data_IF_604745593860
#
_entry.id   IF_604745593860
#
_cell.length_a   1.000
_cell.length_b   1.000
_cell.length_c   1.000
_cell.angle_alpha   90.00
_cell.angle_beta   90.00
_cell.angle_gamma   90.00
#
_symmetry.space_group_name_H-M   'P 1'
#
loop_
_entity.id
_entity.type
_entity.pdbx_description
1 polymer ?
#
# COMPACT_ATOMS: atom_id res chain seq x y z
N UNK A 1 -17.55 -2.36 -18.07
CA UNK A 1 -18.62 -1.69 -19.09
C UNK A 1 -19.06 -0.53 -18.22
N UNK A 2 -20.70 0.10 -19.14
CA UNK A 2 -20.79 1.22 -18.41
C UNK A 2 -21.65 1.08 -17.13
N UNK A 3 -22.20 -0.41 -17.01
CA UNK A 3 -22.34 -0.37 -15.34
C UNK A 3 -21.05 -0.86 -14.19
N UNK A 4 -19.75 -0.67 -14.43
CA UNK A 4 -18.70 -1.11 -14.09
C UNK A 4 -17.93 -1.97 -14.48
N UNK A 5 -16.68 -2.55 -14.26
CA UNK A 5 -15.40 -3.79 -14.43
C UNK A 5 -15.33 -4.48 -13.86
N UNK A 6 -15.39 -5.43 -14.35
CA UNK A 6 -15.01 -7.05 -13.46
C UNK A 6 -13.26 -7.26 -13.92
N UNK A 7 -12.45 -7.58 -12.95
CA UNK A 7 -11.07 -8.18 -12.50
C UNK A 7 -11.33 -9.21 -12.42
N UNK A 8 -10.99 -10.45 -13.32
CA UNK A 8 -10.61 -11.14 -12.69
C UNK A 8 -9.24 -11.84 -12.30
N UNK A 9 -9.10 -12.19 -11.17
CA UNK A 9 -7.48 -12.32 -10.31
C UNK A 9 -7.88 -13.47 -9.96
N UNK A 10 -6.15 -14.36 -10.56
CA UNK A 10 -5.89 -15.68 -9.37
C UNK A 10 -6.14 -15.19 -8.10
N UNK A 11 -7.20 -16.41 -7.33
CA UNK A 11 -7.08 -16.24 -6.16
C UNK A 11 -5.38 -16.55 -5.16
N UNK A 12 -5.28 -16.04 -4.19
CA UNK A 12 -4.14 -16.13 -3.46
C UNK A 12 -4.02 -16.56 -2.54
N UNK A 13 -3.77 -17.72 -2.32
CA UNK A 13 -3.70 -18.79 -1.22
C UNK A 13 -3.18 -18.35 0.11
N UNK A 14 -1.89 -17.16 0.00
CA UNK A 14 -1.34 -16.95 1.13
C UNK A 14 -2.03 -15.80 1.38
N UNK A 15 -3.72 -14.97 1.27
CA UNK A 15 -3.90 -14.10 1.50
C UNK A 15 -4.13 -14.24 3.41
N UNK A 16 -4.34 -15.57 3.81
CA UNK A 16 -4.13 -15.73 5.29
C UNK A 16 -3.22 -15.41 5.86
N UNK A 17 -2.02 -15.40 5.37
CA UNK A 17 -1.02 -14.31 6.35
C UNK A 17 -0.90 -12.67 6.43
N UNK A 18 -2.13 -12.46 5.73
CA UNK A 18 -2.43 -11.10 5.38
C UNK A 18 -2.00 -10.22 4.05
N UNK A 19 -2.79 -9.42 4.38
CA UNK A 19 -2.19 -8.24 3.16
C UNK A 19 -1.84 -6.95 3.72
N UNK A 20 -0.78 -6.44 3.07
CA UNK A 20 0.69 -5.58 3.33
C UNK A 20 -0.03 -4.33 3.15
N UNK A 21 -0.22 -3.30 3.28
CA UNK A 21 -0.15 -1.91 2.75
C UNK A 21 0.75 -1.02 3.29
N UNK A 22 1.21 -0.05 2.08
CA UNK A 22 2.14 0.60 2.01
C UNK A 22 1.48 2.23 2.46
N UNK A 23 1.17 2.59 3.28
CA UNK A 23 1.20 4.24 2.93
C UNK A 23 2.01 4.97 2.45
N UNK A 24 1.73 5.85 1.64
CA UNK A 24 2.74 7.08 1.41
C UNK A 24 1.93 8.29 1.02
N UNK A 25 3.18 9.18 1.55
CA UNK A 25 3.08 10.82 1.55
C UNK A 25 3.71 11.05 0.02
N UNK A 26 3.26 11.32 -1.10
CA UNK A 26 4.07 11.52 -2.45
C UNK A 26 4.84 10.14 -2.64
N UNK A 27 6.04 10.32 -2.82
CA UNK A 27 6.84 9.20 -3.06
C UNK A 27 7.01 8.17 -1.63
N UNK A 28 7.30 9.03 -0.44
CA UNK A 28 7.72 8.43 0.44
C UNK A 28 6.71 7.31 1.13
N UNK A 29 7.41 6.18 1.35
CA UNK A 29 6.38 4.95 2.82
C UNK A 29 6.54 5.58 4.12
N UNK A 30 5.62 5.71 4.81
CA UNK A 30 5.41 6.24 6.29
C UNK A 30 5.38 4.90 7.01
N UNK A 31 4.16 4.08 7.03
CA UNK A 31 4.29 3.27 7.36
C UNK A 31 3.92 2.01 6.50
N UNK A 32 4.57 1.13 7.49
CA UNK A 32 3.56 -0.72 6.58
C UNK A 32 2.90 -1.35 7.36
N UNK A 33 1.39 -0.94 6.78
CA UNK A 33 0.18 -1.75 7.78
C UNK A 33 -0.32 -3.48 7.21
N UNK A 34 0.48 -4.23 8.17
CA UNK A 34 0.09 -5.37 7.86
C UNK A 34 -1.39 -6.10 8.50
N UNK A 35 -2.58 -6.32 7.55
CA UNK A 35 -3.97 -6.40 8.02
C UNK A 35 -3.75 -8.13 8.15
N UNK A 36 -3.79 -8.84 9.42
CA UNK A 36 -3.62 -9.89 9.48
C UNK A 36 -5.35 -10.43 9.66
N UNK A 37 -6.17 -11.80 8.74
CA UNK A 37 -7.43 -11.83 8.99
C UNK A 37 -7.41 -12.52 9.69
N UNK A 38 -8.99 -12.97 10.82
CA UNK A 38 -8.81 -13.48 11.71
C UNK A 38 -8.61 -15.08 11.56
N UNK A 39 -8.01 -15.89 12.55
CA UNK A 39 -7.69 -17.41 12.29
C UNK A 39 -9.26 -18.16 12.07
N UNK A 40 -9.55 -18.96 10.97
CA UNK A 40 -10.59 -19.75 10.70
C UNK A 40 -10.51 -20.18 9.04
N UNK A 41 -11.45 -21.05 8.67
CA UNK A 41 -11.85 -21.53 7.16
C UNK A 41 -12.02 -20.78 6.46
N UNK A 42 -12.52 -19.50 6.61
CA UNK A 42 -12.82 -18.71 5.78
C UNK A 42 -11.95 -17.32 5.87
N UNK A 43 -11.11 -17.36 6.46
CA UNK A 43 -9.84 -15.91 6.63
C UNK A 43 -9.23 -15.53 5.37
N UNK A 44 -10.76 -14.76 4.67
CA UNK A 44 -10.28 -13.85 2.99
C UNK A 44 -10.14 -12.89 3.41
N UNK A 45 -10.99 -12.32 4.72
CA UNK A 45 -11.18 -10.68 4.65
C UNK A 45 -9.56 -10.37 6.14
N UNK A 46 -9.37 -9.11 4.98
CA UNK A 46 -8.49 -8.45 6.23
C UNK A 46 -8.68 -7.53 6.24
N UNK A 47 -10.26 -7.28 7.12
CA UNK A 47 -11.11 -6.06 7.45
C UNK A 47 -10.79 -6.30 8.83
N UNK A 48 -10.85 -4.86 9.57
CA UNK A 48 -11.48 -4.98 11.13
C UNK A 48 -12.73 -5.62 11.69
N UNK A 49 -13.81 -5.68 10.15
CA UNK A 49 -14.85 -5.32 11.15
C UNK A 49 -15.01 -6.75 10.64
N UNK A 50 -13.93 -7.99 10.06
CA UNK A 50 -14.33 -9.45 10.34
C UNK A 50 -12.89 -10.03 11.29
N UNK A 51 -12.52 -9.29 12.32
CA UNK A 51 -11.94 -9.28 13.12
C UNK A 51 -10.00 -9.75 12.83
N UNK A 52 -9.99 -9.07 11.65
CA UNK A 52 -8.62 -8.52 11.59
C UNK A 52 -7.45 -7.95 12.36
N UNK A 53 -6.29 -8.57 12.48
CA UNK A 53 -5.28 -7.64 13.93
C UNK A 53 -4.58 -7.17 12.16
N UNK A 54 -4.06 -5.80 13.20
CA UNK A 54 -3.55 -4.74 12.30
C UNK A 54 -2.29 -3.88 13.33
N UNK A 55 -1.08 -4.55 12.58
CA UNK A 55 0.39 -4.02 13.01
C UNK A 55 0.28 -2.85 11.94
N UNK A 56 1.76 -1.61 12.46
CA UNK A 56 2.11 -0.58 12.16
C UNK A 56 3.76 -1.05 12.13
N UNK A 57 4.04 -1.21 11.24
CA UNK A 57 5.69 -1.50 10.88
C UNK A 57 6.28 -0.43 10.65
N UNK A 58 7.68 -0.22 10.66
CA UNK A 58 8.11 0.60 9.74
C UNK A 58 8.57 -0.20 8.27
N UNK A 59 8.92 1.07 7.40
CA UNK A 59 9.17 0.48 6.35
C UNK A 59 10.25 -0.06 5.78
N UNK A 60 11.53 -0.01 6.34
CA UNK A 60 13.20 -0.60 7.07
C UNK A 60 12.49 -2.29 7.52
N UNK A 61 11.65 -2.29 8.54
CA UNK A 61 10.94 -4.12 8.71
C UNK A 61 10.60 -4.74 7.17
N UNK A 62 10.58 -4.33 6.16
CA UNK A 62 10.16 -4.31 5.18
C UNK A 62 10.97 -4.48 3.95
N UNK A 63 12.09 -4.05 3.66
CA UNK A 63 13.40 -3.93 3.15
C UNK A 63 13.03 -4.15 1.45
N UNK A 64 13.14 -5.89 1.41
CA UNK A 64 12.64 -6.19 0.20
C UNK A 64 11.31 -5.75 -0.89
N UNK A 65 10.31 -5.44 0.06
CA UNK A 65 9.34 -5.25 -0.59
C UNK A 65 9.35 -3.81 -0.92
N UNK A 66 9.83 -2.68 -0.06
CA UNK A 66 10.58 -0.99 -0.25
C UNK A 66 11.16 -1.51 -1.64
N UNK A 67 12.36 -2.53 -1.45
CA UNK A 67 13.07 -2.33 -3.06
C UNK A 67 12.26 -2.40 -3.84
N UNK A 68 11.51 -3.73 -4.28
CA UNK A 68 10.56 -4.13 -5.61
C UNK A 68 9.52 -2.76 -5.67
N UNK A 69 8.75 -1.85 -4.55
CA UNK A 69 7.97 -0.89 -4.73
C UNK A 69 8.60 0.04 -5.58
N UNK A 70 9.75 0.82 -4.97
CA UNK A 70 10.77 1.69 -4.94
C UNK A 70 11.38 1.54 -6.99
N UNK A 71 11.62 0.24 -7.25
CA UNK A 71 12.13 -0.40 -8.43
C UNK A 71 10.67 -0.19 -9.41
N UNK A 72 9.39 -0.33 -8.97
CA UNK A 72 8.27 -0.64 -9.61
C UNK A 72 7.74 1.18 -9.77
N UNK A 73 8.09 1.80 -8.61
CA UNK A 73 7.18 2.62 -9.06
C UNK A 73 7.19 4.31 -10.75
N UNK A 74 8.36 4.30 -10.86
CA UNK A 74 8.59 4.79 -11.83
C UNK A 74 7.79 4.37 -13.10
N UNK A 75 8.00 2.90 -13.29
CA UNK A 75 7.36 2.01 -14.32
C UNK A 75 5.97 2.43 -14.25
N UNK A 76 5.19 2.25 -13.08
CA UNK A 76 3.72 2.45 -12.90
C UNK A 76 3.37 3.91 -13.21
N UNK A 77 4.43 4.86 -12.97
CA UNK A 77 4.08 6.29 -13.28
C UNK A 77 4.07 6.38 -14.54
N UNK A 78 4.89 5.88 -15.30
CA UNK A 78 4.82 5.98 -17.18
C UNK A 78 4.05 5.04 -17.56
N UNK A 79 2.95 4.03 -17.30
CA UNK A 79 1.99 3.44 -17.62
C UNK A 79 1.24 3.94 -17.56
N UNK A 80 0.88 5.03 -16.50
CA UNK A 80 -0.55 5.50 -15.79
C UNK A 80 -0.41 6.94 -16.58
N UNK A 81 0.44 7.40 -17.47
CA UNK A 81 0.92 8.16 -18.38
C UNK A 81 1.85 9.53 -17.78
N UNK A 82 2.26 9.37 -16.69
CA UNK A 82 3.24 10.31 -16.20
C UNK A 82 2.63 10.99 -15.23
N UNK A 83 1.79 10.56 -14.69
CA UNK A 83 1.42 11.91 -13.63
C UNK A 83 2.48 11.74 -12.81
N UNK A 84 1.95 12.65 -11.78
CA UNK A 84 2.30 13.53 -10.68
C UNK A 84 1.49 12.57 -9.39
N UNK A 85 2.62 12.06 -8.62
CA UNK A 85 2.02 11.23 -7.33
C UNK A 85 1.41 11.23 -6.86
N UNK A 86 0.33 11.15 -6.44
CA UNK A 86 -0.78 11.53 -4.86
C UNK A 86 0.02 12.23 -3.91
N UNK A 87 -1.12 12.81 -3.27
CA UNK A 87 -0.92 13.76 -1.86
C UNK A 87 -0.47 12.57 -0.86
N UNK A 88 -1.24 11.68 -0.58
CA UNK A 88 -1.95 10.81 0.31
C UNK A 88 -2.17 9.15 -0.57
N UNK A 89 -1.78 8.08 -0.12
CA UNK A 89 -2.04 6.85 -1.20
C UNK A 89 -1.67 5.98 -0.42
N UNK A 90 -1.83 4.51 -0.99
CA UNK A 90 -1.81 3.25 -0.53
C UNK A 90 -1.15 2.78 -1.76
N UNK A 91 -0.87 1.54 -1.87
CA UNK A 91 -0.58 0.69 -2.43
C UNK A 91 -0.61 -0.79 -1.63
N UNK A 92 -1.35 -1.89 -1.58
CA UNK A 92 -1.88 -2.87 -1.33
C UNK A 92 -1.57 -4.17 -1.86
N UNK A 93 -0.59 -5.05 -1.12
CA UNK A 93 0.12 -6.27 -1.33
C UNK A 93 -0.44 -7.74 -1.01
N UNK A 94 -0.67 -8.97 -1.66
CA UNK A 94 -0.69 -9.76 -1.18
C UNK A 94 0.70 -10.56 -1.60
N UNK A 95 0.79 -11.62 -0.78
CA UNK A 95 1.80 -12.78 -0.91
C UNK A 95 1.51 -13.52 -1.58
N UNK A 96 2.76 -13.73 -2.28
CA UNK A 96 2.48 -15.20 -4.04
C UNK A 96 3.22 -16.08 -3.57
N UNK A 97 3.40 -17.10 -4.33
CA UNK A 97 4.46 -17.87 -4.29
C UNK A 97 5.29 -18.05 -4.33
N UNK A 98 6.30 -18.48 -3.52
CA UNK A 98 7.70 -18.21 -3.09
C UNK A 98 8.57 -18.29 -4.05
N UNK A 99 9.58 -17.83 -3.85
CA UNK A 99 10.58 -18.09 -5.04
C UNK A 99 11.25 -19.25 -5.27
N UNK A 100 12.35 -19.75 -6.14
CA UNK A 100 12.78 -20.88 -6.08
C UNK A 100 14.26 -20.70 -4.58
N UNK A 101 14.41 -19.99 -3.57
CA UNK A 101 15.30 -19.82 -2.73
C UNK A 101 14.18 -19.31 -1.59
N UNK A 102 12.91 -19.53 -1.58
CA UNK A 102 12.03 -19.60 -0.63
C UNK A 102 11.31 -18.12 0.26
N UNK A 103 11.87 -16.92 -0.86
CA UNK A 103 12.08 -15.64 -0.65
C UNK A 103 9.79 -15.10 -0.81
N UNK A 104 9.93 -14.56 -0.16
CA UNK A 104 8.34 -13.86 -0.18
C UNK A 104 7.86 -12.86 -1.65
N UNK A 105 7.44 -12.93 -2.68
CA UNK A 105 7.02 -12.73 -3.58
C UNK A 105 5.46 -11.72 -3.38
N UNK A 106 5.53 -10.50 -4.20
CA UNK A 106 4.55 -9.58 -3.57
C UNK A 106 3.64 -9.15 -4.63
N UNK A 107 2.44 -9.44 -4.83
CA UNK A 107 1.73 -8.89 -5.46
C UNK A 107 0.70 -7.90 -5.16
N UNK A 108 0.73 -6.64 -5.76
CA UNK A 108 -0.10 -5.60 -5.76
C UNK A 108 -1.38 -5.95 -6.44
N UNK A 109 -2.55 -5.69 -5.52
CA UNK A 109 -3.73 -5.81 -5.72
C UNK A 109 -4.73 -4.54 -5.88
N UNK A 110 -4.06 -3.47 -4.90
CA UNK A 110 -4.94 -2.25 -5.35
C UNK A 110 -4.44 -0.99 -5.18
N UNK A 111 -4.34 0.05 -5.61
CA UNK A 111 -3.72 1.36 -5.30
C UNK A 111 -4.45 2.37 -5.03
N UNK A 112 -4.83 2.86 -3.72
CA UNK A 112 -6.38 3.88 -3.50
C UNK A 112 -5.77 5.36 -3.78
N UNK A 113 -5.88 5.89 -4.17
CA UNK A 113 -5.95 7.75 -3.93
C UNK A 113 -6.73 8.64 -3.96
N UNK A 114 -7.99 8.20 -3.57
CA UNK A 114 -9.40 8.38 -3.15
C UNK A 114 -10.01 8.67 -1.68
N UNK A 115 -9.86 9.52 -0.79
CA UNK A 115 -10.66 9.34 0.41
C UNK A 115 -9.29 8.63 1.34
N UNK A 116 -8.49 8.66 1.28
CA UNK A 116 -7.50 7.94 2.60
C UNK A 116 -7.01 8.73 3.40
N UNK A 117 -7.36 7.65 4.51
CA UNK A 117 -7.51 8.15 6.34
C UNK A 117 -6.15 7.78 6.40
N UNK A 118 -5.26 9.06 7.11
CA UNK A 118 -4.25 9.16 7.75
C UNK A 118 -4.70 9.60 9.50
N UNK A 119 -5.81 9.78 9.89
CA UNK A 119 -5.77 10.14 11.43
C UNK A 119 -5.30 8.64 12.29
N UNK A 120 -4.86 7.89 12.01
CA UNK A 120 -4.16 6.72 13.02
C UNK A 120 -2.75 7.48 12.68
N UNK A 121 -2.14 7.19 13.88
CA UNK A 121 -0.66 7.51 14.64
C UNK A 121 -0.41 8.86 14.39
N UNK A 122 -1.18 10.08 14.79
CA UNK A 122 -0.91 11.28 14.47
C UNK A 122 0.32 11.90 15.30
N UNK A 123 0.30 10.97 16.59
CA UNK A 123 1.44 11.17 17.81
C UNK A 123 2.66 10.57 16.71
N UNK A 124 3.16 9.64 15.65
CA UNK A 124 4.30 9.85 15.20
C UNK A 124 4.62 11.17 13.92
N UNK A 125 3.54 12.25 13.84
CA UNK A 125 4.59 13.12 13.01
C UNK A 125 3.55 12.98 11.39
N UNK A 126 2.35 11.97 11.33
CA UNK A 126 2.25 11.93 9.84
C UNK A 126 2.12 12.94 9.31
N UNK A 127 1.10 14.14 10.10
CA UNK A 127 0.55 15.40 9.75
C UNK A 127 1.69 16.32 9.34
N UNK A 128 2.91 16.22 9.69
CA UNK A 128 3.66 17.41 9.82
C UNK A 128 4.80 17.05 8.20
N UNK A 129 4.49 15.66 7.68
CA UNK A 129 4.99 15.25 6.35
C UNK A 129 4.05 15.63 5.42
N UNK A 130 2.99 15.30 6.22
CA UNK A 130 1.69 16.06 4.98
C UNK A 130 1.67 17.27 4.49
N UNK A 131 2.12 18.17 5.58
CA UNK A 131 2.34 19.48 5.76
C UNK A 131 2.72 20.09 5.01
N UNK A 132 4.35 19.63 5.25
CA UNK A 132 5.49 20.05 4.11
C UNK A 132 5.32 19.09 2.96
N UNK A 133 4.57 18.37 2.72
CA UNK A 133 4.83 17.70 1.23
C UNK A 133 4.00 18.87 0.63
N UNK A 134 2.58 19.52 0.89
CA UNK A 134 1.94 19.97 0.48
C UNK A 134 2.81 21.54 0.37
N UNK A 135 3.69 21.87 1.34
CA UNK A 135 4.07 23.44 1.50
C UNK A 135 5.14 23.23 -0.06
N UNK A 136 6.18 21.92 -0.09
CA UNK A 136 6.99 21.84 -1.27
C UNK A 136 5.86 21.95 -2.74
N UNK A 137 4.72 21.45 -2.83
CA UNK A 137 4.12 21.16 -4.10
C UNK A 137 3.88 22.18 -4.45
N UNK A 138 2.69 23.13 -3.41
CA UNK A 138 2.60 25.05 -3.52
C UNK A 138 3.47 25.86 -4.18
N UNK A 139 4.83 25.36 -3.59
CA UNK A 139 5.77 26.38 -3.82
C UNK A 139 6.38 26.05 -5.11
N UNK A 140 6.74 24.60 -5.75
CA UNK A 140 6.63 24.32 -6.60
C UNK A 140 6.12 24.65 -7.71
N UNK A 141 4.78 24.66 -7.53
CA UNK A 141 3.64 25.44 -8.77
C UNK A 141 3.66 26.85 -8.89
N UNK A 142 3.92 27.66 -7.77
CA UNK A 142 4.68 28.94 -8.18
C UNK A 142 5.63 29.23 -9.01
N UNK A 143 7.01 28.31 -9.05
CA UNK A 143 8.30 29.00 -9.59
C UNK A 143 7.88 28.17 -11.06
#
# INVERSE_FOLDING_TARGET
>A
GENGMLVDMRFMPRIKEGEIRILLIGDKPIFVVHKKPAEGADAFSATLFSGAKYTYDKPEDWAELMQLFNESLPVISDKLGGFDIPLIWTADFMLGDKDAAGNDTYVLGEINCSCVGFTSHLDQGIQDVIADEVVRRVEAAQA
#
